data_IF_446312729950
#
_entry.id   IF_446312729950
#
_cell.length_a   1.000
_cell.length_b   1.000
_cell.length_c   1.000
_cell.angle_alpha   90.00
_cell.angle_beta   90.00
_cell.angle_gamma   90.00
#
_symmetry.space_group_name_H-M   'P 1'
#
loop_
_entity.id
_entity.type
_entity.pdbx_description
1 polymer ?
#
# COMPACT_ATOMS: atom_id res chain seq x y z
N UNK A 1 20.33 -4.75 -2.54
CA UNK A 1 18.86 -4.33 -2.20
C UNK A 1 18.25 -5.47 -1.61
N UNK A 2 17.37 -4.23 -0.81
CA UNK A 2 16.91 -4.65 0.43
C UNK A 2 15.21 -4.59 0.55
N UNK A 3 13.83 -5.83 0.56
CA UNK A 3 13.06 -6.29 0.52
C UNK A 3 11.71 -5.89 2.37
N UNK A 4 10.75 -5.14 2.07
CA UNK A 4 9.96 -5.12 3.46
C UNK A 4 9.05 -5.46 2.94
N UNK A 5 8.32 -6.97 3.41
CA UNK A 5 7.14 -7.32 2.80
C UNK A 5 6.18 -6.50 3.86
N UNK A 6 5.29 -6.14 4.01
CA UNK A 6 4.15 -5.32 5.08
C UNK A 6 2.97 -6.82 4.46
N UNK A 7 2.45 -7.35 5.59
CA UNK A 7 1.36 -7.87 4.99
C UNK A 7 0.62 -7.73 6.48
N UNK A 8 -1.17 -7.66 5.92
CA UNK A 8 -1.88 -7.55 7.41
C UNK A 8 -2.89 -9.26 8.02
N UNK A 9 -2.82 -8.90 8.76
CA UNK A 9 -4.23 -9.84 9.81
C UNK A 9 -5.33 -9.20 10.32
N UNK A 10 -6.49 -9.90 10.57
CA UNK A 10 -7.93 -10.09 11.04
C UNK A 10 -8.54 -9.35 10.33
N UNK A 11 -8.53 -8.06 9.61
CA UNK A 11 -9.57 -6.96 9.06
C UNK A 11 -8.33 -6.18 8.44
N UNK A 12 -9.43 -5.96 6.66
CA UNK A 12 -9.13 -4.78 6.08
C UNK A 12 -9.12 -3.56 6.14
N UNK A 13 -8.39 -2.39 6.14
CA UNK A 13 -9.00 -0.45 5.99
C UNK A 13 -8.65 -0.25 7.43
N UNK A 14 -8.05 -1.04 8.04
CA UNK A 14 -7.48 -0.17 9.62
C UNK A 14 -6.01 0.28 9.49
N UNK A 15 -5.37 0.74 8.43
CA UNK A 15 -4.28 1.67 8.19
C UNK A 15 -2.98 1.04 7.68
N UNK A 16 -3.30 -0.50 7.26
CA UNK A 16 -1.81 -1.02 6.67
C UNK A 16 -0.90 -0.19 5.58
N UNK A 17 -1.99 0.69 4.69
CA UNK A 17 -1.23 2.01 4.03
C UNK A 17 -0.55 3.13 4.72
N UNK A 18 -1.04 3.62 5.69
CA UNK A 18 -0.88 4.74 6.13
C UNK A 18 1.06 4.27 7.04
N UNK A 19 0.90 2.56 7.86
CA UNK A 19 1.92 2.46 8.46
C UNK A 19 2.95 2.36 7.74
N UNK A 20 2.78 1.49 6.33
CA UNK A 20 3.73 1.56 5.28
C UNK A 20 4.52 2.54 5.12
N UNK A 21 3.61 3.57 4.42
CA UNK A 21 4.81 5.08 4.06
C UNK A 21 4.74 5.27 5.19
N UNK A 22 4.45 5.49 6.44
CA UNK A 22 5.40 5.73 8.08
C UNK A 22 6.75 5.14 7.57
N UNK A 23 6.70 4.49 7.52
CA UNK A 23 8.15 3.10 7.35
C UNK A 23 9.01 3.71 6.70
N UNK A 24 8.23 3.99 5.11
CA UNK A 24 9.23 4.73 3.96
C UNK A 24 9.48 5.87 4.15
N UNK A 25 9.03 6.65 4.98
CA UNK A 25 9.25 8.16 5.31
C UNK A 25 10.84 8.43 6.02
N UNK A 26 10.55 7.42 7.15
CA UNK A 26 11.13 7.03 8.26
C UNK A 26 13.00 7.08 7.27
N UNK A 27 13.04 5.65 6.59
CA UNK A 27 13.97 5.26 6.27
C UNK A 27 14.47 6.65 4.47
N UNK A 28 13.51 7.26 4.34
CA UNK A 28 14.32 8.23 3.60
C UNK A 28 14.68 8.92 3.92
N UNK A 29 13.86 9.50 5.15
CA UNK A 29 14.68 10.58 6.10
C UNK A 29 15.93 10.08 6.95
N UNK A 30 16.51 8.72 6.87
CA UNK A 30 17.38 7.84 6.82
C UNK A 30 18.59 8.08 6.11
N UNK A 31 18.18 8.51 4.74
CA UNK A 31 19.30 8.65 3.65
C UNK A 31 19.03 7.94 2.52
N UNK A 32 17.88 6.89 3.10
CA UNK A 32 17.98 5.22 2.20
C UNK A 32 16.89 5.79 0.89
N UNK A 33 17.55 5.48 -0.39
CA UNK A 33 16.73 5.31 -1.27
C UNK A 33 15.46 4.12 -0.85
N UNK A 34 14.06 4.65 -0.72
CA UNK A 34 12.56 3.59 -0.83
C UNK A 34 11.72 3.56 -2.16
N UNK A 35 11.40 2.47 -2.42
CA UNK A 35 9.88 2.80 -3.44
C UNK A 35 9.63 1.60 -2.82
N UNK A 36 7.75 1.73 -3.28
CA UNK A 36 6.47 1.23 -2.68
C UNK A 36 5.87 -0.04 -4.17
N UNK A 37 6.25 -1.14 -3.85
CA UNK A 37 4.83 -2.03 -4.56
C UNK A 37 3.62 -3.03 -3.96
N UNK A 38 2.29 -1.99 -4.53
CA UNK A 38 1.26 -2.34 -3.66
C UNK A 38 0.43 -3.93 -4.87
N UNK A 39 0.26 -4.56 -3.63
CA UNK A 39 -0.32 -6.09 -4.20
C UNK A 39 -1.91 -6.04 -4.04
N UNK A 40 -2.68 -5.77 -4.92
CA UNK A 40 -4.33 -5.83 -4.66
C UNK A 40 -4.84 -6.51 -4.86
N UNK A 41 -5.33 -7.93 -4.58
CA UNK A 41 -5.60 -9.72 -4.22
C UNK A 41 -7.45 -9.17 -5.17
N UNK A 42 -7.38 -8.59 -6.24
CA UNK A 42 -8.38 -8.00 -7.17
C UNK A 42 -8.40 -8.80 -8.28
N UNK A 43 -9.38 -9.41 -8.79
CA UNK A 43 -9.73 -9.83 -9.96
C UNK A 43 -9.55 -8.55 -11.73
N UNK A 44 -9.64 -7.29 -11.00
CA UNK A 44 -10.06 -6.67 -11.69
C UNK A 44 -8.74 -5.99 -12.19
N UNK A 45 -8.02 -5.63 -13.24
CA UNK A 45 -6.70 -5.53 -13.93
C UNK A 45 -6.45 -4.00 -13.32
N UNK A 46 -7.43 -3.27 -12.78
CA UNK A 46 -7.23 -2.05 -12.88
C UNK A 46 -8.21 -1.24 -12.01
N UNK A 47 -8.15 -0.09 -10.86
CA UNK A 47 -8.97 0.55 -10.61
C UNK A 47 -10.10 1.10 -10.98
N UNK A 48 -9.74 1.12 -12.46
CA UNK A 48 -11.30 1.95 -13.00
C UNK A 48 -12.30 1.50 -13.42
N UNK A 49 -12.39 0.23 -13.37
CA UNK A 49 -13.52 -0.86 -13.66
C UNK A 49 -14.44 -0.88 -12.21
N UNK A 50 -13.56 -0.46 -11.25
CA UNK A 50 -14.30 0.09 -9.84
C UNK A 50 -15.62 1.04 -10.20
N UNK A 51 -16.43 1.38 -8.98
CA UNK A 51 -17.53 2.28 -8.35
C UNK A 51 -16.56 2.95 -7.67
N UNK A 52 -16.35 4.41 -8.10
CA UNK A 52 -15.28 4.99 -7.18
C UNK A 52 -16.43 5.42 -5.80
N UNK A 53 -17.69 5.14 -5.73
CA UNK A 53 -18.78 5.62 -4.67
C UNK A 53 -18.69 4.59 -3.53
N UNK A 54 -18.00 3.04 -4.26
CA UNK A 54 -17.96 2.00 -2.97
C UNK A 54 -16.66 1.36 -2.80
N UNK A 55 -15.67 1.87 -3.89
CA UNK A 55 -14.32 1.55 -3.38
C UNK A 55 -13.22 2.57 -3.29
N UNK A 56 -13.42 3.41 -3.09
CA UNK A 56 -12.96 5.07 -3.41
C UNK A 56 -12.72 5.46 -4.71
N UNK A 57 -11.83 6.73 -4.34
CA UNK A 57 -11.18 7.43 -5.94
C UNK A 57 -10.18 6.47 -6.88
N UNK A 58 -10.26 6.39 -8.53
CA UNK A 58 -8.87 5.65 -8.85
C UNK A 58 -8.09 6.63 -9.35
#
# INVERSE_FOLDING_TARGET
>A
MKYILVTGGVISGIGKGVIASSIGTVLKAGGLRTTSIKIDPYINIDAGTFSPYEHGEV
#
